data_IF_817333674346
#
_entry.id   IF_817333674346
#
_cell.length_a   1.000
_cell.length_b   1.000
_cell.length_c   1.000
_cell.angle_alpha   90.00
_cell.angle_beta   90.00
_cell.angle_gamma   90.00
#
_symmetry.space_group_name_H-M   'P 1'
#
loop_
_entity.id
_entity.type
_entity.pdbx_description
1 polymer ?
#
# COMPACT_ATOMS: atom_id res chain seq x y z
N UNK A 1 7.00 20.75 -4.19
CA UNK A 1 7.42 20.09 -5.72
C UNK A 1 5.60 19.32 -6.21
N UNK A 2 4.95 19.79 -6.83
CA UNK A 2 4.42 18.74 -7.20
C UNK A 2 4.35 17.02 -8.11
N UNK A 3 5.21 17.22 -8.85
CA UNK A 3 5.98 16.02 -9.11
C UNK A 3 6.19 14.84 -7.91
N UNK A 4 6.34 15.36 -6.69
CA UNK A 4 6.29 14.35 -5.75
C UNK A 4 5.07 14.05 -4.73
N UNK A 5 3.93 13.91 -5.11
CA UNK A 5 2.73 13.92 -4.90
C UNK A 5 2.33 12.51 -5.24
N UNK A 6 2.29 12.12 -6.14
CA UNK A 6 1.84 10.75 -6.42
C UNK A 6 2.43 9.68 -5.72
N UNK A 7 4.17 9.65 -5.86
CA UNK A 7 4.92 8.79 -5.19
C UNK A 7 4.24 8.82 -3.02
N UNK A 8 4.49 9.85 -3.02
CA UNK A 8 4.17 9.96 -1.19
C UNK A 8 2.82 9.67 -1.10
N UNK A 9 1.99 9.93 -1.91
CA UNK A 9 0.14 9.29 -1.83
C UNK A 9 0.21 8.21 -1.89
N UNK A 10 1.18 6.98 -3.12
CA UNK A 10 1.48 5.36 -3.03
C UNK A 10 1.90 5.06 -1.90
N UNK A 11 3.21 5.83 -1.29
CA UNK A 11 3.83 5.59 -0.16
C UNK A 11 2.95 5.27 1.05
N UNK A 12 2.28 6.67 1.06
CA UNK A 12 1.41 6.83 2.61
C UNK A 12 0.17 5.73 2.19
N UNK A 13 -0.50 5.44 1.25
CA UNK A 13 -1.36 4.69 1.17
C UNK A 13 -1.25 3.01 1.46
N UNK A 14 0.20 2.67 1.16
CA UNK A 14 1.29 1.22 1.29
C UNK A 14 1.31 1.50 3.16
N UNK A 15 1.55 2.26 3.87
CA UNK A 15 1.90 2.42 4.85
C UNK A 15 0.45 2.39 6.09
N UNK A 16 -0.54 3.00 5.65
CA UNK A 16 -1.57 3.09 6.33
C UNK A 16 -2.81 1.63 6.11
N UNK A 17 -2.31 1.16 4.89
CA UNK A 17 -3.25 -0.29 4.67
C UNK A 17 -2.56 -1.44 5.37
N UNK A 18 -0.86 -1.40 5.67
CA UNK A 18 -0.05 -2.04 6.14
C UNK A 18 -0.36 -2.36 7.49
N UNK A 19 -0.57 -1.01 8.09
CA UNK A 19 -0.62 -0.43 9.73
C UNK A 19 -2.23 -1.20 10.20
N UNK A 20 -2.97 -1.11 9.49
CA UNK A 20 -4.45 -1.38 9.41
C UNK A 20 -4.80 -3.22 9.11
N UNK A 21 -3.48 -3.67 7.97
CA UNK A 21 -4.13 -4.97 8.22
C UNK A 21 -3.09 -5.84 9.24
N UNK A 22 -1.74 -4.89 10.15
CA UNK A 22 -1.37 -5.84 11.33
C UNK A 22 -2.41 -5.49 12.55
N UNK A 23 -3.44 -4.25 12.48
CA UNK A 23 -4.30 -3.69 13.45
C UNK A 23 -5.83 -3.89 12.78
N UNK A 24 -6.52 -4.80 12.77
CA UNK A 24 -7.66 -4.65 11.89
C UNK A 24 -8.73 -3.88 13.04
N UNK A 25 -8.66 -4.46 14.15
CA UNK A 25 -9.47 -3.75 15.37
C UNK A 25 -9.42 -2.10 15.47
N UNK A 26 -8.51 -1.76 14.80
CA UNK A 26 -8.58 0.28 14.88
C UNK A 26 -9.02 0.57 13.16
N UNK A 27 -9.27 -0.45 12.49
CA UNK A 27 -10.08 0.40 11.33
C UNK A 27 -11.28 0.94 11.60
N UNK A 28 -12.15 0.50 12.42
CA UNK A 28 -13.07 1.32 13.07
C UNK A 28 -13.13 1.30 15.05
N UNK A 29 -12.83 2.44 15.50
CA UNK A 29 -13.23 1.70 17.27
C UNK A 29 -13.59 3.40 18.03
N UNK A 30 -15.02 3.05 17.68
CA UNK A 30 -15.53 3.70 18.65
C UNK A 30 -15.53 4.05 20.18
N UNK A 31 -15.42 5.18 20.17
CA UNK A 31 -15.26 5.36 21.81
C UNK A 31 -16.35 4.95 22.81
N UNK A 32 -16.42 3.79 23.95
CA UNK A 32 -17.53 3.88 24.75
C UNK A 32 -18.33 4.76 25.58
N UNK A 33 -17.45 6.19 26.01
CA UNK A 33 -17.80 7.06 26.51
C UNK A 33 -18.42 8.05 25.47
N UNK A 34 -19.11 8.95 25.93
CA UNK A 34 -19.79 9.89 24.70
C UNK A 34 -18.99 11.18 25.19
N UNK A 35 -17.85 11.08 25.98
CA UNK A 35 -16.92 12.43 25.87
C UNK A 35 -15.80 12.35 25.14
N UNK A 36 -15.24 10.92 24.47
CA UNK A 36 -14.42 10.77 23.70
C UNK A 36 -14.94 10.28 22.47
N UNK A 37 -16.15 10.13 22.27
CA UNK A 37 -16.70 10.21 20.92
C UNK A 37 -16.90 11.28 20.45
N UNK A 38 -16.77 12.83 20.93
CA UNK A 38 -16.33 14.24 20.49
C UNK A 38 -15.32 14.46 20.43
N UNK A 39 -14.36 13.39 20.77
CA UNK A 39 -12.91 14.00 20.02
C UNK A 39 -12.81 13.01 18.95
N UNK A 40 -11.50 13.15 18.58
CA UNK A 40 -10.89 12.36 17.41
C UNK A 40 -10.52 10.79 17.70
N UNK A 41 -10.66 9.50 16.93
CA UNK A 41 -11.15 8.64 17.18
C UNK A 41 -11.16 7.37 15.59
N UNK A 42 -10.65 6.47 16.15
CA UNK A 42 -9.96 5.70 14.52
C UNK A 42 -11.35 5.21 13.85
N UNK A 43 -11.57 5.38 12.84
CA UNK A 43 -12.77 5.62 12.02
C UNK A 43 -12.45 5.43 9.99
N UNK A 44 -13.33 4.72 9.36
CA UNK A 44 -12.57 4.84 7.99
C UNK A 44 -12.66 6.34 7.19
N UNK A 45 -13.13 6.98 7.91
CA UNK A 45 -13.00 8.70 8.27
C UNK A 45 -11.67 9.36 8.20
N UNK A 46 -11.34 9.13 9.41
CA UNK A 46 -10.30 9.52 10.48
C UNK A 46 -8.99 9.08 9.76
N UNK A 47 -8.87 7.56 8.95
CA UNK A 47 -8.00 6.83 8.17
C UNK A 47 -7.84 7.82 6.82
N UNK A 48 -8.43 7.80 6.07
CA UNK A 48 -8.59 8.50 4.82
C UNK A 48 -7.87 10.14 5.39
N UNK A 49 -8.00 10.61 6.39
CA UNK A 49 -7.59 11.95 6.82
C UNK A 49 -6.01 11.92 7.39
N UNK A 50 -5.83 10.60 7.55
CA UNK A 50 -4.23 10.71 8.32
C UNK A 50 -3.63 10.01 7.20
N UNK A 51 -3.98 9.66 5.93
CA UNK A 51 -3.53 8.89 4.71
C UNK A 51 -2.85 10.59 3.85
N UNK A 52 -4.20 11.14 3.98
CA UNK A 52 -3.37 12.64 3.01
C UNK A 52 -2.73 13.22 3.99
N UNK A 53 -2.96 13.30 5.42
CA UNK A 53 -1.87 13.80 6.69
C UNK A 53 -0.73 13.69 6.04
N UNK A 54 -0.38 12.31 6.14
CA UNK A 54 0.74 11.17 6.07
C UNK A 54 1.57 11.33 4.48
N UNK A 55 0.62 11.45 3.33
CA UNK A 55 1.30 11.83 2.06
C UNK A 55 1.86 13.09 2.14
N UNK A 56 1.14 14.02 2.70
CA UNK A 56 1.26 15.54 2.41
C UNK A 56 2.61 15.56 2.99
N UNK A 57 3.03 15.16 4.46
CA UNK A 57 4.76 15.07 5.33
C UNK A 57 5.05 14.48 4.19
N UNK A 58 5.15 13.60 3.44
CA UNK A 58 6.18 12.67 2.83
C UNK A 58 6.19 13.87 1.43
N UNK A 59 5.48 14.71 0.85
CA UNK A 59 5.89 15.22 0.08
C UNK A 59 6.09 16.44 -0.18
N UNK A 60 5.77 17.29 1.09
CA UNK A 60 6.56 18.60 1.58
C UNK A 60 7.87 18.30 2.08
N UNK A 61 8.16 16.92 3.16
CA UNK A 61 9.67 17.14 4.03
C UNK A 61 9.12 17.16 5.62
N UNK A 62 7.73 17.42 5.68
CA UNK A 62 7.17 17.93 6.93
C UNK A 62 8.20 17.27 8.43
N UNK A 63 8.40 17.97 9.20
CA UNK A 63 9.21 17.89 10.59
C UNK A 63 8.43 16.63 10.94
N UNK A 64 8.64 15.10 11.78
CA UNK A 64 8.64 14.19 12.46
C UNK A 64 7.46 14.85 13.43
N UNK A 65 7.62 15.87 14.06
CA UNK A 65 6.60 16.40 14.87
C UNK A 65 5.44 17.13 14.78
N UNK A 66 5.38 17.63 13.62
CA UNK A 66 3.96 18.48 12.63
C UNK A 66 3.57 16.90 12.09
N UNK A 67 4.47 16.31 11.73
CA UNK A 67 3.34 14.65 11.21
C UNK A 67 2.83 14.39 12.32
N UNK A 68 3.30 13.52 13.41
CA UNK A 68 2.89 12.89 14.38
C UNK A 68 1.51 14.04 15.12
N UNK A 69 1.62 15.61 15.26
CA UNK A 69 0.49 15.90 15.59
C UNK A 69 -0.79 16.11 14.83
N UNK A 70 -0.33 16.16 13.60
CA UNK A 70 -1.36 15.80 12.68
C UNK A 70 -2.11 14.75 12.45
N UNK A 71 -1.36 13.21 12.35
CA UNK A 71 -1.71 12.16 12.62
C UNK A 71 -2.47 11.79 14.11
N UNK A 72 -2.36 11.83 15.23
CA UNK A 72 -2.80 11.78 16.29
C UNK A 72 -4.55 12.84 16.56
N UNK A 73 -3.98 13.74 16.03
CA UNK A 73 -4.60 14.68 15.85
C UNK A 73 -6.07 14.20 14.64
N UNK A 74 -5.93 13.35 13.91
CA UNK A 74 -6.45 12.69 12.89
C UNK A 74 -7.43 11.49 13.45
N UNK A 75 -6.63 10.75 14.31
CA UNK A 75 -7.12 9.44 14.68
C UNK A 75 -7.36 8.87 15.96
N UNK A 76 -6.66 9.83 16.74
CA UNK A 76 -6.90 10.11 18.38
C UNK A 76 -5.28 9.50 18.55
N UNK A 77 -4.94 10.01 19.90
CA UNK A 77 -3.77 9.71 20.48
C UNK A 77 -3.46 8.18 20.87
N UNK A 78 -4.09 7.71 20.84
CA UNK A 78 -4.16 5.89 20.94
C UNK A 78 -3.22 5.14 19.87
N UNK A 79 -4.71 4.86 18.43
CA UNK A 79 -4.34 4.41 17.51
C UNK A 79 -2.98 5.67 16.71
N UNK A 80 -2.72 6.76 16.67
CA UNK A 80 -1.97 7.75 15.91
C UNK A 80 -0.49 7.40 16.78
N UNK A 81 -0.02 7.47 18.04
CA UNK A 81 1.17 6.30 18.77
C UNK A 81 1.45 5.24 18.23
N UNK A 82 0.32 4.84 17.60
CA UNK A 82 0.93 2.64 17.43
C UNK A 82 1.19 3.34 15.59
N UNK A 83 0.49 4.41 15.07
CA UNK A 83 0.51 4.18 13.80
C UNK A 83 2.03 5.03 13.66
N UNK A 84 2.41 5.89 14.77
CA UNK A 84 3.93 6.52 14.50
C UNK A 84 4.97 5.68 14.81
N UNK A 85 4.97 4.64 15.88
CA UNK A 85 5.33 3.56 15.90
C UNK A 85 5.47 2.36 15.11
N UNK A 86 4.53 2.38 14.54
CA UNK A 86 4.44 1.44 12.97
C UNK A 86 5.36 2.06 11.98
N UNK A 87 5.39 3.04 11.88
CA UNK A 87 5.97 3.89 10.92
C UNK A 87 7.58 3.83 10.60
N UNK A 88 7.94 4.23 12.38
CA UNK A 88 9.33 4.04 12.62
C UNK A 88 10.11 2.61 12.24
N UNK A 89 9.03 1.68 12.13
CA UNK A 89 9.44 0.44 12.07
C UNK A 89 9.35 0.01 10.85
N UNK A 90 8.72 0.50 10.28
CA UNK A 90 8.01 -0.21 8.29
C UNK A 90 9.35 -0.03 7.79
N UNK A 91 10.13 0.79 7.59
CA UNK A 91 11.33 -0.03 6.73
C UNK A 91 10.90 -0.33 5.16
N UNK A 92 10.21 0.25 4.12
CA UNK A 92 9.83 0.44 3.26
C UNK A 92 10.93 0.64 1.94
N UNK A 93 10.97 0.07 0.84
CA UNK A 93 11.33 0.07 -0.45
C UNK A 93 10.37 1.50 -0.88
N UNK A 94 11.08 2.63 -1.24
CA UNK A 94 10.33 3.62 -2.37
C UNK A 94 9.66 2.97 -3.10
N UNK A 95 8.49 3.15 -3.97
CA UNK A 95 8.03 1.96 -4.85
C UNK A 95 8.33 2.97 -5.87
N UNK A 96 8.23 4.06 -6.27
CA UNK A 96 9.37 5.20 -7.62
C UNK A 96 10.12 4.56 -8.02
N UNK A 97 11.42 4.02 -6.61
CA UNK A 97 12.50 3.75 -7.05
C UNK A 97 12.26 2.41 -7.42
N UNK A 98 11.79 1.67 -7.18
CA UNK A 98 11.60 0.41 -7.20
C UNK A 98 10.94 0.26 -8.61
N UNK A 99 9.84 0.88 -9.15
CA UNK A 99 9.12 0.78 -10.60
C UNK A 99 10.58 1.21 -11.43
N UNK A 100 11.21 1.97 -11.02
CA UNK A 100 12.36 2.80 -11.75
C UNK A 100 13.49 1.15 -11.92
N UNK A 101 13.77 0.77 -11.10
CA UNK A 101 14.69 -0.43 -11.00
C UNK A 101 13.84 -2.00 -10.14
N UNK A 102 13.31 -2.67 -10.97
CA UNK A 102 12.74 -3.26 -10.39
C UNK A 102 13.35 -4.92 -9.93
N UNK A 103 14.77 -4.57 -10.21
CA UNK A 103 15.65 -5.51 -10.56
C UNK A 103 16.21 -5.81 -9.22
N UNK A 104 16.57 -4.44 -8.44
CA UNK A 104 17.22 -4.12 -7.69
C UNK A 104 16.78 -4.23 -6.22
N UNK A 105 15.96 -4.26 -5.99
CA UNK A 105 15.20 -4.03 -4.67
C UNK A 105 15.38 -5.67 -4.16
N UNK A 106 15.15 -5.38 -2.56
CA UNK A 106 14.77 -6.78 -2.14
C UNK A 106 13.66 -6.67 -1.31
N UNK A 107 12.62 -7.40 -1.34
CA UNK A 107 11.27 -7.96 -1.18
C UNK A 107 11.57 -8.09 0.44
N UNK A 108 10.50 -7.00 1.84
CA UNK A 108 10.81 -7.08 2.94
C UNK A 108 10.22 -8.38 3.52
N UNK A 109 10.87 -9.13 4.66
CA UNK A 109 10.79 -10.12 5.33
C UNK A 109 9.20 -10.61 6.15
N UNK A 110 8.79 -9.63 6.58
CA UNK A 110 8.05 -9.15 7.14
C UNK A 110 5.99 -8.85 6.56
N UNK A 111 5.64 -10.06 7.15
CA UNK A 111 3.94 -9.95 5.77
C UNK A 111 3.33 -8.89 5.56
N UNK A 112 3.20 -8.40 7.02
CA UNK A 112 2.62 -6.85 6.98
C UNK A 112 3.28 -5.88 6.04
N UNK A 113 4.78 -6.20 5.93
CA UNK A 113 5.65 -4.97 5.12
C UNK A 113 5.33 -5.44 4.07
N UNK A 114 5.59 -6.75 3.74
CA UNK A 114 5.26 -7.01 2.23
C UNK A 114 4.00 -6.68 1.80
N UNK A 115 2.74 -6.94 2.48
CA UNK A 115 1.89 -6.37 2.20
C UNK A 115 1.75 -4.36 1.60
N UNK A 116 2.42 -3.90 2.50
CA UNK A 116 2.27 -2.84 2.27
C UNK A 116 3.23 -1.97 1.40
N UNK A 117 4.27 -2.91 1.24
CA UNK A 117 4.72 -2.84 0.15
C UNK A 117 4.05 -2.74 -1.37
N UNK A 118 3.62 -4.23 -1.61
CA UNK A 118 2.88 -4.24 -2.43
C UNK A 118 1.73 -3.56 -3.13
N UNK A 119 0.98 -3.01 -1.65
CA UNK A 119 -0.05 -2.24 -1.95
C UNK A 119 0.36 -0.91 -2.33
N UNK A 120 1.18 -0.43 -1.81
CA UNK A 120 2.34 1.06 -2.36
C UNK A 120 2.71 0.87 -4.02
N UNK A 121 3.24 -0.14 -4.48
CA UNK A 121 3.70 -0.31 -6.08
C UNK A 121 2.51 -0.35 -6.63
N UNK A 122 1.24 -1.03 -6.63
CA UNK A 122 -0.01 -0.78 -7.18
C UNK A 122 -0.30 0.13 -7.27
N UNK A 123 -0.40 1.00 -5.92
CA UNK A 123 -0.93 2.38 -6.13
C UNK A 123 -0.54 3.78 -6.85
N UNK A 124 1.35 3.33 -6.95
CA UNK A 124 1.85 3.97 -7.55
C UNK A 124 2.15 3.98 -9.26
N UNK A 125 1.83 2.96 -10.07
CA UNK A 125 1.47 1.99 -10.66
C UNK A 125 -0.24 2.94 -11.15
N UNK A 126 -1.56 2.85 -10.21
CA UNK A 126 -2.07 3.25 -11.05
C UNK A 126 -2.28 4.88 -10.84
N UNK A 127 -1.17 5.77 -10.35
CA UNK A 127 -1.16 7.02 -10.20
C UNK A 127 -0.84 7.47 -11.33
N UNK A 128 -0.13 6.59 -12.52
CA UNK A 128 0.47 6.94 -13.82
C UNK A 128 0.91 5.56 -14.22
N UNK A 129 -0.35 5.33 -14.88
CA UNK A 129 -0.70 3.95 -15.72
C UNK A 129 0.09 3.77 -16.88
N UNK A 130 1.41 4.11 -16.84
CA UNK A 130 2.31 3.90 -18.01
C UNK A 130 2.45 2.18 -18.41
N UNK A 131 3.00 1.99 -19.37
CA UNK A 131 3.26 0.66 -19.63
C UNK A 131 4.49 -0.02 -19.34
N UNK A 132 5.82 0.84 -19.12
CA UNK A 132 6.79 0.31 -18.41
C UNK A 132 7.04 0.22 -16.83
N UNK A 133 5.88 1.16 -16.15
CA UNK A 133 5.48 1.10 -14.59
C UNK A 133 4.32 -0.20 -14.77
N UNK A 134 3.99 -0.37 -15.50
CA UNK A 134 2.97 -1.78 -15.29
C UNK A 134 4.05 -3.28 -15.24
N UNK A 135 4.44 -3.01 -16.64
CA UNK A 135 5.76 -4.29 -16.74
C UNK A 135 6.90 -4.28 -15.87
N UNK A 136 6.97 -3.64 -14.87
CA UNK A 136 7.80 -3.13 -14.02
C UNK A 136 7.30 -4.11 -13.00
N UNK A 137 5.88 -3.83 -12.82
CA UNK A 137 4.82 -3.95 -11.71
C UNK A 137 4.95 -5.96 -11.66
N UNK A 138 4.31 -6.09 -12.67
CA UNK A 138 4.93 -7.83 -13.03
C UNK A 138 6.44 -8.41 -12.73
N UNK A 139 7.34 -8.19 -12.72
CA UNK A 139 8.89 -8.14 -11.94
C UNK A 139 8.53 -8.14 -10.90
N UNK A 140 8.22 -7.15 -10.18
CA UNK A 140 8.03 -6.79 -9.08
C UNK A 140 6.93 -8.46 -8.11
N UNK A 141 5.78 -8.61 -8.95
CA UNK A 141 5.07 -9.23 -8.42
C UNK A 141 5.47 -11.15 -8.34
N UNK A 142 6.06 -11.22 -9.95
CA UNK A 142 7.28 -12.33 -9.96
C UNK A 142 7.67 -13.03 -8.46
N UNK A 143 8.70 -11.37 -7.98
CA UNK A 143 9.94 -12.00 -7.11
C UNK A 143 9.35 -11.78 -5.84
N UNK A 144 7.80 -11.49 -5.62
CA UNK A 144 6.86 -11.44 -4.34
C UNK A 144 6.20 -13.57 -4.36
N UNK A 145 5.97 -14.23 -5.45
CA UNK A 145 5.95 -15.26 -5.30
C UNK A 145 7.01 -16.28 -5.45
N UNK A 146 8.49 -15.58 -5.92
CA UNK A 146 9.51 -16.56 -5.73
C UNK A 146 10.05 -15.90 -3.98
N UNK A 147 9.96 -15.58 -3.72
CA UNK A 147 9.84 -14.83 -2.33
C UNK A 147 8.73 -15.67 -1.17
N UNK A 148 7.74 -16.87 -1.64
CA UNK A 148 6.87 -17.43 -0.92
C UNK A 148 5.87 -16.99 -0.28
N UNK A 149 5.81 -15.35 -1.21
CA UNK A 149 4.24 -14.89 -0.84
C UNK A 149 2.90 -14.42 -1.84
N UNK A 150 3.02 -15.77 -2.33
CA UNK A 150 1.55 -15.78 -3.33
C UNK A 150 0.42 -15.21 -3.58
N UNK A 151 -0.07 -15.31 -1.88
CA UNK A 151 -1.58 -14.47 -1.65
C UNK A 151 -1.66 -13.11 -1.92
N UNK A 152 -0.03 -12.29 -1.15
CA UNK A 152 -1.01 -10.87 -1.08
C UNK A 152 -0.52 -10.23 -2.46
N UNK A 153 0.50 -11.40 -3.70
CA UNK A 153 0.61 -11.26 -4.94
C UNK A 153 -0.23 -11.31 -5.92
N UNK A 154 -1.44 -12.49 -5.58
CA UNK A 154 -2.16 -12.56 -6.02
C UNK A 154 -3.17 -11.73 -6.35
N UNK A 155 -3.62 -10.44 -4.96
CA UNK A 155 -4.72 -9.47 -5.33
C UNK A 155 -3.94 -8.57 -5.67
N UNK A 156 -2.66 -8.05 -5.94
CA UNK A 156 -1.49 -7.14 -6.31
C UNK A 156 -1.99 -7.42 -8.07
N UNK A 157 -1.50 -8.32 -8.35
CA UNK A 157 -1.95 -9.20 -9.70
C UNK A 157 -3.35 -9.11 -10.24
N UNK A 158 -4.46 -9.13 -9.79
CA UNK A 158 -5.96 -8.57 -10.29
C UNK A 158 -6.12 -7.06 -10.25
N UNK A 159 -5.56 -6.65 -9.35
CA UNK A 159 -5.39 -4.92 -9.67
C UNK A 159 -4.52 -4.53 -11.15
N UNK A 160 -3.37 -5.21 -10.97
CA UNK A 160 -2.53 -4.76 -12.62
C UNK A 160 -2.77 -5.55 -13.64
N UNK A 161 -3.66 -6.73 -13.84
CA UNK A 161 -4.47 -7.08 -15.09
C UNK A 161 -5.71 -5.89 -14.96
N UNK A 162 -6.26 -5.77 -14.70
CA UNK A 162 -7.51 -4.28 -14.25
C UNK A 162 -6.86 -3.58 -14.97
N UNK A 163 -5.38 -2.84 -14.90
CA UNK A 163 -5.12 -1.85 -15.41
C UNK A 163 -4.28 -1.68 -16.93
N UNK A 164 -4.44 -3.19 -17.24
CA UNK A 164 -3.70 -3.00 -18.90
C UNK A 164 -4.70 -3.04 -19.89
N UNK A 165 -4.14 -2.51 -20.64
CA UNK A 165 -4.71 -1.23 -22.14
C UNK A 165 -4.34 -2.86 -23.36
N UNK A 166 -5.50 -2.59 -24.07
CA UNK A 166 -5.46 -4.02 -24.97
C UNK A 166 -3.90 -3.48 -26.04
N UNK A 167 -3.39 -2.53 -26.61
CA UNK A 167 -2.38 -2.06 -27.16
C UNK A 167 -0.93 -2.36 -26.71
N UNK A 168 -1.29 -2.94 -24.89
CA UNK A 168 -0.26 -3.54 -24.55
C UNK A 168 -0.05 -4.92 -24.58
N UNK A 169 1.35 -5.52 -24.64
CA UNK A 169 1.33 -6.82 -24.85
C UNK A 169 0.85 -7.88 -23.84
N UNK A 170 0.75 -8.64 -23.55
CA UNK A 170 0.68 -9.91 -22.79
C UNK A 170 1.69 -9.70 -21.97
N UNK A 171 1.73 -9.57 -21.00
CA UNK A 171 3.04 -9.55 -19.60
C UNK A 171 3.87 -10.81 -19.54
N UNK A 172 5.31 -10.80 -19.55
CA UNK A 172 5.91 -12.70 -19.22
C UNK A 172 5.30 -13.10 -18.39
N UNK A 173 5.21 -13.90 -17.20
CA UNK A 173 4.89 -14.59 -16.41
C UNK A 173 3.80 -14.63 -16.08
N UNK A 174 2.22 -13.79 -17.16
CA UNK A 174 1.45 -13.58 -16.42
C UNK A 174 0.66 -15.23 -16.08
N UNK A 175 1.39 -16.45 -16.40
CA UNK A 175 0.77 -17.77 -16.86
C UNK A 175 0.96 -18.67 -15.08
N UNK A 176 2.14 -17.92 -14.69
CA UNK A 176 1.98 -18.20 -13.36
C UNK A 176 1.12 -17.63 -12.26
N UNK A 177 0.61 -16.47 -12.68
CA UNK A 177 -0.11 -15.65 -11.97
C UNK A 177 -1.98 -16.25 -12.32
N UNK A 178 -1.86 -16.45 -14.00
CA UNK A 178 -3.33 -17.35 -13.96
C UNK A 178 -3.80 -18.52 -13.57
N UNK A 179 -2.66 -19.08 -13.36
CA UNK A 179 -2.75 -20.57 -12.34
C UNK A 179 -2.86 -19.87 -10.67
N UNK A 180 -2.36 -19.23 -10.65
CA UNK A 180 -2.43 -18.85 -8.95
C UNK A 180 -3.98 -18.13 -8.90
N UNK A 181 -4.75 -17.34 -10.15
CA UNK A 181 -5.74 -16.89 -9.90
C UNK A 181 -7.03 -17.40 -10.13
N UNK A 182 -6.60 -18.68 -10.84
CA UNK A 182 -8.12 -20.06 -10.80
C UNK A 182 -7.89 -20.51 -9.51
N UNK A 183 -6.28 -20.87 -8.85
CA UNK A 183 -6.56 -21.76 -7.37
C UNK A 183 -7.64 -20.72 -6.58
N UNK A 184 -7.20 -19.56 -6.19
CA UNK A 184 -7.59 -18.22 -5.62
C UNK A 184 -9.60 -18.29 -6.34
N UNK A 185 -9.91 -18.86 -7.23
CA UNK A 185 -11.54 -18.80 -7.72
C UNK A 185 -11.59 -17.28 -8.34
N UNK A 186 -10.51 -16.68 -8.63
CA UNK A 186 -10.64 -14.76 -9.12
C UNK A 186 -10.48 -15.13 -10.89
N UNK A 187 -10.94 -16.25 -11.39
CA UNK A 187 -10.79 -16.65 -13.08
C UNK A 187 -11.66 -17.91 -12.83
N UNK A 188 -13.14 -18.10 -13.84
CA UNK A 188 -13.65 -19.01 -13.97
C UNK A 188 -12.36 -20.49 -14.19
N UNK A 189 -12.41 -21.32 -13.68
CA UNK A 189 -12.15 -22.55 -14.16
C UNK A 189 -12.17 -22.68 -15.76
N UNK A 190 -11.41 -23.14 -16.43
CA UNK A 190 -10.90 -23.63 -17.75
C UNK A 190 -12.28 -25.18 -17.61
N UNK A 191 -13.59 -25.11 -18.29
CA UNK A 191 -14.26 -26.14 -18.17
C UNK A 191 -13.53 -27.11 -19.25
#
# INVERSE_FOLDING_TARGET
DPAKVPGAVARARGAVSGFLTARPGLVHHIPADAESRGRSWPSPRTWEMALRLLATGYATGAGREATAAALTGAVGDGAGIELLSYLEHLDLPDPERVLADPDAFALPERGDRQLAFLIAVVAAIQSDPTRPRWEAGWTVLAKAVDAGVPDVAARAATDLASMRRLDWPVPPGIDGFLDLLRMSGALPGSR
#
